data_IF_033058656872
#
_entry.id   IF_033058656872
#
_cell.length_a   1.000
_cell.length_b   1.000
_cell.length_c   1.000
_cell.angle_alpha   90.00
_cell.angle_beta   90.00
_cell.angle_gamma   90.00
#
_symmetry.space_group_name_H-M   'P 1'
#
loop_
_entity.id
_entity.type
_entity.pdbx_description
1 polymer ?
#
# COMPACT_ATOMS: atom_id res chain seq x y z
N UNK A 1 11.16 -14.53 -13.78
CA UNK A 1 11.06 -15.29 -12.13
C UNK A 1 9.97 -14.23 -12.06
N UNK A 2 8.15 -15.54 -11.89
CA UNK A 2 7.56 -14.34 -11.08
C UNK A 2 7.09 -14.34 -9.66
N UNK A 3 7.19 -12.90 -8.95
CA UNK A 3 7.04 -13.13 -7.41
C UNK A 3 6.10 -12.42 -7.05
N UNK A 4 5.34 -12.60 -6.11
CA UNK A 4 4.49 -12.17 -5.21
C UNK A 4 4.78 -12.08 -3.88
N UNK A 5 3.95 -11.32 -2.88
CA UNK A 5 3.98 -11.00 -1.34
C UNK A 5 3.01 -11.65 -0.71
N UNK A 6 2.96 -12.35 0.18
CA UNK A 6 2.25 -12.71 1.30
C UNK A 6 2.58 -12.17 2.59
N UNK A 7 1.61 -11.70 2.89
CA UNK A 7 1.62 -10.81 4.35
C UNK A 7 0.94 -12.04 5.22
N UNK A 8 1.13 -12.25 6.42
CA UNK A 8 0.43 -13.02 7.29
C UNK A 8 -0.28 -12.35 8.08
N UNK A 9 -1.67 -12.65 8.52
CA UNK A 9 -2.20 -11.76 9.69
C UNK A 9 -2.78 -12.93 10.67
N UNK A 10 -3.52 -12.49 11.68
CA UNK A 10 -3.98 -12.91 13.12
C UNK A 10 -3.56 -12.79 14.01
N UNK A 11 -4.22 -13.25 14.91
CA UNK A 11 -4.15 -12.94 16.79
C UNK A 11 -2.36 -13.88 16.76
N UNK A 12 -2.19 -12.90 18.20
CA UNK A 12 -0.94 -13.63 18.66
C UNK A 12 -0.96 -14.48 19.65
N UNK A 13 -0.19 -15.75 19.36
CA UNK A 13 0.32 -17.01 19.40
C UNK A 13 -0.94 -17.93 18.27
N UNK A 14 -1.61 -17.43 17.28
CA UNK A 14 -2.01 -18.42 16.48
C UNK A 14 -1.20 -18.97 15.62
N UNK A 15 0.36 -18.86 15.88
CA UNK A 15 1.54 -19.65 15.12
C UNK A 15 2.20 -19.19 13.46
N UNK A 16 2.10 -17.60 13.43
CA UNK A 16 2.17 -17.14 12.21
C UNK A 16 3.40 -17.19 11.89
N UNK A 17 4.47 -17.00 12.60
CA UNK A 17 6.30 -17.11 12.73
C UNK A 17 6.52 -18.64 12.66
N UNK A 18 5.59 -19.41 13.52
CA UNK A 18 5.83 -20.77 13.20
C UNK A 18 6.05 -21.79 11.77
N UNK A 19 4.79 -20.72 11.62
CA UNK A 19 4.53 -21.47 10.34
C UNK A 19 5.44 -21.16 8.66
N UNK A 20 5.62 -19.78 8.94
CA UNK A 20 6.41 -19.28 8.23
C UNK A 20 7.82 -19.90 8.14
N UNK A 21 7.94 -20.68 9.73
CA UNK A 21 9.65 -20.83 10.03
C UNK A 21 9.43 -22.39 9.45
N UNK A 22 8.19 -23.03 9.26
CA UNK A 22 7.85 -24.51 8.99
C UNK A 22 8.17 -24.67 7.04
N UNK A 23 7.75 -23.61 6.84
CA UNK A 23 7.68 -23.51 5.30
C UNK A 23 9.08 -23.17 4.77
N UNK A 24 9.55 -22.33 5.05
CA UNK A 24 10.85 -21.59 4.64
C UNK A 24 12.48 -22.23 5.61
N UNK A 25 11.80 -22.60 6.98
CA UNK A 25 13.40 -22.47 7.45
C UNK A 25 13.85 -20.69 7.99
N UNK A 26 13.06 -20.60 7.91
CA UNK A 26 13.69 -18.79 8.59
C UNK A 26 13.22 -18.67 9.96
N UNK A 27 14.11 -18.42 11.00
CA UNK A 27 13.71 -17.86 11.85
C UNK A 27 13.19 -15.96 11.78
N UNK A 28 12.13 -15.73 11.93
CA UNK A 28 11.36 -14.41 12.08
C UNK A 28 12.29 -13.54 12.99
N UNK A 29 12.36 -14.08 14.02
CA UNK A 29 12.42 -13.23 15.56
C UNK A 29 13.83 -13.22 15.52
N UNK A 30 14.29 -11.91 14.59
CA UNK A 30 15.83 -11.26 14.63
C UNK A 30 16.51 -10.57 15.81
N UNK A 31 15.51 -9.91 16.77
CA UNK A 31 16.20 -9.24 17.56
C UNK A 31 16.38 -10.32 18.84
N UNK A 32 17.27 -9.96 19.77
CA UNK A 32 17.09 -10.30 21.28
C UNK A 32 15.83 -10.43 22.43
N UNK A 33 15.54 -9.07 21.55
CA UNK A 33 14.08 -8.82 22.77
C UNK A 33 12.55 -9.42 21.79
N UNK A 34 12.46 -9.94 20.59
CA UNK A 34 11.60 -10.60 20.37
C UNK A 34 11.66 -11.95 20.86
N UNK A 35 12.99 -12.46 20.87
CA UNK A 35 13.27 -13.71 21.52
C UNK A 35 13.31 -14.34 22.67
N UNK A 36 13.54 -12.80 23.48
CA UNK A 36 13.12 -13.40 25.21
C UNK A 36 11.21 -13.11 24.85
N UNK A 37 10.84 -11.99 24.31
CA UNK A 37 9.60 -12.10 24.89
C UNK A 37 8.14 -13.43 23.95
N UNK A 38 9.07 -14.15 22.87
CA UNK A 38 8.00 -14.97 22.23
C UNK A 38 7.48 -13.91 21.12
N UNK A 39 7.57 -12.86 20.71
CA UNK A 39 6.75 -12.24 19.94
C UNK A 39 7.15 -11.48 19.10
N UNK A 40 6.71 -11.47 17.39
CA UNK A 40 7.30 -10.72 16.55
C UNK A 40 6.91 -9.33 16.79
N UNK A 41 7.96 -8.34 17.05
CA UNK A 41 7.91 -6.47 17.41
C UNK A 41 7.57 -5.93 16.14
N UNK A 42 8.58 -6.23 14.67
CA UNK A 42 8.63 -5.66 13.37
C UNK A 42 8.16 -6.69 12.42
N UNK A 43 8.18 -5.88 11.45
CA UNK A 43 8.06 -6.57 10.15
C UNK A 43 9.62 -7.78 10.15
N UNK A 44 8.81 -8.68 9.38
CA UNK A 44 10.01 -9.62 9.23
C UNK A 44 9.81 -10.34 8.09
N UNK A 45 11.08 -10.53 7.34
CA UNK A 45 10.87 -10.55 5.73
C UNK A 45 11.86 -12.24 5.58
N UNK A 46 11.45 -12.65 4.73
CA UNK A 46 11.24 -14.04 4.08
C UNK A 46 11.37 -14.03 2.79
N UNK A 47 11.54 -15.51 2.18
CA UNK A 47 10.86 -16.16 1.05
C UNK A 47 11.32 -17.52 0.87
N UNK A 48 10.76 -17.91 -0.10
CA UNK A 48 10.99 -19.20 -0.72
C UNK A 48 10.88 -19.39 -2.09
N UNK A 49 11.76 -20.19 -3.24
CA UNK A 49 11.94 -20.23 -4.32
C UNK A 49 11.56 -21.63 -5.12
N UNK A 50 11.05 -21.96 -6.39
CA UNK A 50 10.95 -23.23 -6.31
C UNK A 50 11.03 -22.68 -8.20
N UNK A 51 11.70 -23.35 -8.90
CA UNK A 51 12.08 -22.89 -10.11
C UNK A 51 12.05 -21.35 -10.72
N UNK A 52 11.12 -20.84 -11.43
CA UNK A 52 11.04 -19.44 -11.60
C UNK A 52 10.37 -18.48 -10.93
N UNK A 53 9.65 -19.21 -9.76
CA UNK A 53 8.62 -18.52 -8.73
C UNK A 53 9.39 -18.05 -7.25
N UNK A 54 9.05 -16.93 -7.31
CA UNK A 54 9.51 -16.62 -5.45
C UNK A 54 8.23 -16.21 -5.05
N UNK A 55 8.39 -16.32 -4.27
CA UNK A 55 7.22 -16.74 -2.76
C UNK A 55 7.87 -15.55 -1.77
N UNK A 56 7.75 -14.32 -1.23
CA UNK A 56 8.13 -13.65 -0.43
C UNK A 56 6.96 -13.19 0.74
N UNK A 57 7.45 -13.59 1.79
CA UNK A 57 6.35 -13.61 3.22
C UNK A 57 7.12 -11.92 3.74
N UNK A 58 5.78 -11.31 4.27
CA UNK A 58 5.73 -10.52 5.51
C UNK A 58 5.35 -10.84 6.31
N UNK A 59 5.90 -11.34 7.63
CA UNK A 59 5.54 -11.50 9.10
C UNK A 59 5.36 -10.61 9.82
N UNK A 60 3.85 -10.10 10.13
CA UNK A 60 3.26 -9.11 10.54
C UNK A 60 3.57 -9.65 12.27
N UNK A 61 3.56 -8.57 13.07
CA UNK A 61 2.74 -8.49 14.48
C UNK A 61 1.72 -8.76 14.88
N UNK A 62 1.25 -9.58 15.63
CA UNK A 62 0.04 -9.88 15.86
C UNK A 62 -0.46 -9.15 17.42
N UNK A 63 0.49 -7.94 18.23
CA UNK A 63 0.04 -7.44 18.85
C UNK A 63 -0.31 -6.56 18.97
N UNK A 64 -2.05 -6.09 19.57
CA UNK A 64 -2.71 -4.75 18.99
C UNK A 64 -1.68 -3.58 19.22
N UNK A 65 -0.54 -3.08 20.03
CA UNK A 65 0.15 -1.92 20.23
C UNK A 65 1.16 -1.87 18.41
N UNK A 66 1.01 -3.09 17.84
CA UNK A 66 2.15 -2.96 16.92
C UNK A 66 1.61 -3.22 15.34
N UNK A 67 -0.13 -3.03 15.51
CA UNK A 67 -0.71 -2.39 14.34
C UNK A 67 0.05 -1.61 13.32
N UNK A 68 0.67 -0.60 13.42
CA UNK A 68 0.99 0.53 12.62
C UNK A 68 2.26 -0.41 11.74
N UNK A 69 2.90 -1.47 12.56
CA UNK A 69 3.85 -2.13 11.64
C UNK A 69 3.32 -2.51 10.65
N UNK A 70 1.91 -3.57 11.10
CA UNK A 70 1.36 -4.35 10.18
C UNK A 70 0.99 -3.49 8.78
N UNK A 71 0.34 -2.55 9.36
CA UNK A 71 -0.27 -1.19 8.44
C UNK A 71 0.56 -0.69 7.31
N UNK A 72 1.79 -0.82 7.75
CA UNK A 72 3.15 -0.25 6.81
C UNK A 72 3.43 -1.51 6.06
N UNK A 73 3.22 -3.01 6.49
CA UNK A 73 3.70 -3.80 5.79
C UNK A 73 2.38 -4.45 4.79
N UNK A 74 1.28 -3.78 5.01
CA UNK A 74 0.21 -4.54 4.10
C UNK A 74 -0.32 -4.04 2.72
N UNK A 75 0.58 -2.67 2.66
CA UNK A 75 0.58 -2.10 1.60
C UNK A 75 1.21 -2.74 0.69
N UNK A 76 2.32 -3.44 0.69
CA UNK A 76 2.87 -4.18 -0.05
C UNK A 76 2.44 -6.16 -0.70
N UNK A 77 1.36 -6.03 0.44
CA UNK A 77 0.72 -7.65 0.41
C UNK A 77 -0.05 -7.92 -1.24
N UNK A 78 0.42 -8.98 -1.62
CA UNK A 78 -0.52 -8.93 -3.12
C UNK A 78 -1.56 -10.74 -2.57
N UNK A 79 -1.22 -10.92 -1.75
CA UNK A 79 -2.03 -12.28 -0.91
C UNK A 79 -2.18 -12.32 0.51
N UNK A 80 -3.32 -12.42 1.55
CA UNK A 80 -2.95 -12.69 2.85
C UNK A 80 -3.37 -13.75 3.48
N UNK A 81 -2.15 -14.20 4.24
CA UNK A 81 -2.20 -15.52 4.60
C UNK A 81 -2.98 -15.46 6.43
N UNK A 82 -4.37 -15.79 6.20
CA UNK A 82 -5.32 -15.82 7.70
C UNK A 82 -4.48 -17.22 8.73
N UNK A 83 -4.11 -16.76 9.27
CA UNK A 83 -3.33 -17.43 10.04
C UNK A 83 -4.54 -17.80 11.78
N UNK A 84 -5.72 -18.67 11.78
CA UNK A 84 -6.32 -18.55 12.52
C UNK A 84 -6.39 -20.25 13.32
N UNK A 85 -5.73 -20.25 14.98
CA UNK A 85 -6.10 -21.73 15.87
C UNK A 85 -7.51 -21.79 15.60
N UNK A 86 -7.17 -23.63 15.19
CA UNK A 86 -8.32 -24.45 15.23
C UNK A 86 -9.06 -24.48 16.68
N UNK A 87 -8.27 -23.95 18.04
CA UNK A 87 -8.94 -24.56 18.90
C UNK A 87 -9.18 -22.65 19.71
N UNK A 88 -8.52 -22.26 19.44
CA UNK A 88 -8.85 -20.39 20.16
C UNK A 88 -10.19 -19.76 18.65
N UNK A 89 -10.28 -20.07 17.88
CA UNK A 89 -11.13 -19.28 16.53
C UNK A 89 -10.68 -17.85 15.96
N UNK A 90 -11.79 -17.50 16.16
CA UNK A 90 -11.58 -15.97 15.63
C UNK A 90 -11.31 -15.47 16.98
N UNK A 91 -10.09 -14.11 16.91
CA UNK A 91 -9.80 -13.24 18.08
C UNK A 91 -10.40 -11.74 17.62
N UNK A 92 -10.23 -11.09 18.27
CA UNK A 92 -10.59 -9.78 18.64
C UNK A 92 -8.95 -8.88 17.18
N UNK A 93 -7.76 -9.56 17.59
CA UNK A 93 -6.87 -8.86 16.62
C UNK A 93 -6.78 -9.17 15.37
N UNK A 94 -7.72 -10.32 15.36
CA UNK A 94 -8.06 -11.33 13.83
C UNK A 94 -8.77 -10.11 13.02
N UNK A 95 -9.71 -9.79 13.81
CA UNK A 95 -10.85 -9.23 13.16
C UNK A 95 -10.58 -7.51 13.09
N UNK A 96 -9.69 -6.84 13.75
CA UNK A 96 -9.33 -5.30 13.57
C UNK A 96 -8.09 -6.01 12.18
N UNK A 97 -7.68 -6.84 11.89
CA UNK A 97 -5.99 -7.05 10.58
C UNK A 97 -7.38 -7.58 9.86
N UNK A 98 -8.10 -8.03 9.47
CA UNK A 98 -9.04 -8.26 8.27
C UNK A 98 -9.49 -7.10 7.77
N UNK A 99 -10.58 -6.46 8.67
CA UNK A 99 -11.09 -4.88 8.80
C UNK A 99 -9.81 -3.71 8.32
N UNK A 100 -8.71 -3.77 8.59
CA UNK A 100 -7.74 -2.85 7.84
C UNK A 100 -7.07 -3.60 6.83
N UNK A 101 -6.96 -4.77 6.13
CA UNK A 101 -6.62 -5.37 5.10
C UNK A 101 -7.63 -5.44 4.18
N UNK A 102 -8.95 -5.12 4.69
CA UNK A 102 -9.84 -5.49 3.72
C UNK A 102 -10.21 -3.64 3.56
N UNK A 103 -9.97 -2.69 4.15
CA UNK A 103 -10.09 -0.76 3.73
C UNK A 103 -8.58 -0.50 2.67
N UNK A 104 -7.65 -1.54 3.29
CA UNK A 104 -6.51 -1.64 2.12
C UNK A 104 -6.77 -2.40 0.67
N UNK A 105 -7.93 -2.60 0.68
CA UNK A 105 -8.75 -3.44 -0.81
C UNK A 105 -7.68 -4.71 -0.91
N UNK A 106 -7.20 -5.04 -0.39
CA UNK A 106 -6.74 -6.12 -0.48
C UNK A 106 -7.45 -7.70 -1.12
N UNK A 107 -7.55 -8.46 -1.92
CA UNK A 107 -8.58 -9.08 -2.12
C UNK A 107 -8.46 -10.25 -2.43
N UNK A 108 -7.43 -11.17 -2.45
CA UNK A 108 -7.05 -12.21 -2.37
C UNK A 108 -6.30 -13.27 -1.19
N UNK A 109 -7.41 -14.22 -0.46
CA UNK A 109 -7.02 -14.52 0.80
C UNK A 109 -6.86 -16.18 0.65
N UNK A 110 -5.57 -16.58 1.78
CA UNK A 110 -5.80 -18.31 1.68
C UNK A 110 -6.01 -17.99 3.46
N UNK A 111 -6.56 -19.16 3.76
CA UNK A 111 -7.58 -19.20 5.25
C UNK A 111 -6.58 -20.42 5.95
N UNK A 112 -5.75 -20.30 6.81
CA UNK A 112 -4.91 -21.04 7.36
C UNK A 112 -5.48 -21.76 8.82
N UNK A 113 -6.13 -22.71 9.13
CA UNK A 113 -6.27 -23.40 9.88
C UNK A 113 -5.53 -24.35 11.46
N UNK A 114 -4.41 -23.33 11.90
CA UNK A 114 -3.31 -23.88 12.54
C UNK A 114 -3.78 -24.73 13.61
N UNK A 115 -2.73 -25.21 14.27
CA UNK A 115 -2.98 -26.49 15.60
C UNK A 115 -4.03 -27.28 14.96
N UNK A 116 -4.13 -27.76 14.51
CA UNK A 116 -4.70 -28.83 14.23
C UNK A 116 -5.25 -30.06 14.97
N UNK A 117 -3.81 -30.31 15.61
CA UNK A 117 -3.48 -31.61 16.10
C UNK A 117 -3.92 -31.05 18.15
N UNK A 118 -4.51 -29.68 18.09
CA UNK A 118 -4.97 -29.84 19.48
C UNK A 118 -6.82 -29.61 19.97
N UNK A 119 -7.53 -30.12 18.53
CA UNK A 119 -8.98 -30.79 18.58
C UNK A 119 -8.85 -32.07 17.95
N UNK A 120 -10.08 -32.16 18.01
CA UNK A 120 -10.95 -33.31 17.45
C UNK A 120 -11.22 -33.26 16.03
N UNK A 121 -11.23 -34.27 14.94
CA UNK A 121 -11.55 -33.86 13.81
C UNK A 121 -13.01 -33.49 13.59
N UNK A 122 -14.01 -33.88 13.98
CA UNK A 122 -15.04 -33.44 14.08
C UNK A 122 -15.31 -31.58 14.81
N UNK A 123 -14.66 -31.12 15.90
CA UNK A 123 -14.08 -30.17 16.25
C UNK A 123 -13.60 -29.14 14.92
N UNK A 124 -12.35 -29.83 14.44
CA UNK A 124 -11.69 -29.30 13.21
C UNK A 124 -12.78 -28.71 12.11
N UNK A 125 -13.26 -29.63 11.77
CA UNK A 125 -14.63 -29.28 10.39
C UNK A 125 -15.35 -28.40 10.97
N UNK A 126 -16.43 -28.56 12.30
CA UNK A 126 -16.71 -27.48 12.90
C UNK A 126 -16.31 -26.17 12.39
N UNK A 127 -15.17 -26.12 13.45
CA UNK A 127 -14.38 -24.58 13.44
C UNK A 127 -14.26 -24.03 12.29
N UNK A 128 -13.26 -24.97 11.18
CA UNK A 128 -13.28 -24.55 9.64
C UNK A 128 -14.00 -23.84 9.10
N UNK A 129 -15.73 -24.47 9.20
CA UNK A 129 -16.77 -23.88 8.73
C UNK A 129 -17.08 -22.33 9.46
N UNK A 130 -17.11 -21.94 10.76
CA UNK A 130 -17.70 -21.52 10.80
C UNK A 130 -16.16 -20.06 10.82
N UNK A 131 -14.65 -20.17 11.16
CA UNK A 131 -14.04 -19.14 10.62
C UNK A 131 -14.30 -19.11 9.21
N UNK A 132 -14.42 -19.65 8.16
CA UNK A 132 -14.34 -19.60 6.98
C UNK A 132 -15.98 -18.96 6.77
N UNK A 133 -16.71 -19.07 7.16
CA UNK A 133 -17.81 -18.25 7.20
C UNK A 133 -17.89 -16.45 7.78
N UNK A 134 -16.83 -16.60 8.97
CA UNK A 134 -17.04 -15.36 9.28
C UNK A 134 -15.60 -14.73 8.41
N UNK A 135 -14.96 -14.84 8.02
CA UNK A 135 -13.78 -14.24 6.72
C UNK A 135 -14.87 -13.94 5.27
N UNK A 136 -15.41 -14.63 5.16
CA UNK A 136 -16.58 -14.35 3.94
C UNK A 136 -17.53 -13.11 4.35
N UNK A 137 -17.50 -12.54 5.23
CA UNK A 137 -17.96 -10.82 5.66
C UNK A 137 -16.92 -9.94 4.88
N UNK A 138 -16.07 -10.60 5.16
CA UNK A 138 -15.08 -9.24 3.94
C UNK A 138 -15.02 -9.23 2.70
N UNK A 139 -14.76 -8.56 1.87
CA UNK A 139 -14.66 -8.35 0.48
C UNK A 139 -13.24 -9.60 -0.11
N UNK A 140 -12.78 -10.38 0.69
CA UNK A 140 -11.67 -11.37 0.15
C UNK A 140 -12.23 -12.32 -0.96
N UNK A 141 -11.58 -12.85 -2.24
CA UNK A 141 -11.75 -14.40 -2.86
C UNK A 141 -10.22 -14.92 -1.89
N UNK A 142 -11.36 -16.12 -1.31
CA UNK A 142 -10.48 -17.45 -0.34
C UNK A 142 -9.88 -17.82 -1.90
N UNK A 143 -8.57 -17.86 -1.99
CA UNK A 143 -8.05 -18.82 -2.50
C UNK A 143 -7.90 -20.29 -2.50
N UNK A 144 -8.13 -20.34 -0.87
CA UNK A 144 -7.84 -22.18 -0.32
C UNK A 144 -7.59 -21.61 0.98
N UNK A 145 -8.03 -22.78 1.44
CA UNK A 145 -8.19 -22.96 3.18
C UNK A 145 -7.58 -24.41 3.42
N UNK A 146 -6.12 -24.50 4.41
CA UNK A 146 -5.56 -25.31 5.10
C UNK A 146 -5.69 -25.36 6.08
N UNK A 147 -5.90 -26.84 6.85
CA UNK A 147 -5.65 -27.46 8.16
C UNK A 147 -4.49 -27.78 8.37
N UNK A 148 -3.61 -27.11 9.12
CA UNK A 148 -2.20 -27.49 9.29
C UNK A 148 -1.91 -26.94 10.73
N UNK A 149 -0.52 -28.37 10.90
CA UNK A 149 0.47 -28.33 12.39
C UNK A 149 2.02 -28.43 11.84
N UNK A 150 2.21 -27.88 12.59
CA UNK A 150 4.18 -27.72 12.33
C UNK A 150 4.32 -28.91 12.70
N UNK A 151 3.73 -30.01 13.16
CA UNK A 151 4.27 -31.19 13.81
C UNK A 151 3.75 -32.28 12.55
N UNK A 152 3.13 -31.94 11.81
CA UNK A 152 2.91 -32.43 10.65
C UNK A 152 3.18 -31.89 9.38
N UNK A 153 4.40 -32.36 8.69
CA UNK A 153 5.34 -32.40 8.03
C UNK A 153 4.06 -32.08 6.50
N UNK A 154 3.36 -33.47 6.21
CA UNK A 154 2.48 -33.53 5.03
C UNK A 154 1.64 -32.15 4.53
N UNK A 155 0.98 -32.07 5.64
CA UNK A 155 0.01 -30.54 6.03
C UNK A 155 1.08 -29.17 5.47
N UNK A 156 2.42 -29.11 5.98
CA UNK A 156 3.34 -28.39 5.65
C UNK A 156 3.51 -28.25 4.52
N UNK A 157 3.99 -29.26 3.47
CA UNK A 157 4.40 -29.48 2.52
C UNK A 157 3.28 -29.22 1.30
N UNK A 158 2.26 -29.67 1.68
CA UNK A 158 0.71 -30.09 0.88
C UNK A 158 0.26 -27.56 0.60
N UNK A 159 0.32 -26.96 1.62
CA UNK A 159 0.74 -26.13 2.07
C UNK A 159 1.21 -25.30 0.70
N UNK A 160 2.47 -25.83 1.21
CA UNK A 160 3.92 -25.38 0.50
C UNK A 160 3.74 -25.14 -0.96
N UNK A 161 3.15 -26.49 -1.59
CA UNK A 161 2.94 -26.78 -3.11
C UNK A 161 1.82 -25.95 -3.39
N UNK A 162 0.60 -25.54 -2.16
CA UNK A 162 -0.76 -24.53 -3.03
C UNK A 162 0.31 -22.79 -3.39
N UNK A 163 1.03 -22.92 -2.34
CA UNK A 163 1.42 -21.36 -2.30
C UNK A 163 2.00 -21.33 -3.44
N UNK A 164 3.10 -22.14 -4.24
CA UNK A 164 3.62 -22.16 -5.64
C UNK A 164 2.55 -22.59 -7.02
N UNK A 165 1.21 -22.91 -6.49
CA UNK A 165 0.51 -22.44 -7.64
C UNK A 165 -0.30 -21.49 -7.64
N UNK A 166 -0.13 -20.87 -6.88
CA UNK A 166 -0.53 -19.04 -6.72
C UNK A 166 -0.60 -18.17 -8.35
N UNK A 167 -1.27 -17.56 -9.05
CA UNK A 167 -1.34 -17.02 -10.00
C UNK A 167 -1.02 -15.22 -9.14
N UNK A 168 0.36 -14.66 -9.80
CA UNK A 168 0.08 -13.40 -9.40
C UNK A 168 -1.09 -12.75 -10.21
N UNK A 169 -1.81 -11.61 -10.02
CA UNK A 169 -2.22 -10.84 -10.91
C UNK A 169 -1.38 -10.04 -11.30
N UNK A 170 -1.67 -10.05 -12.82
CA UNK A 170 -0.86 -9.00 -13.37
C UNK A 170 -1.08 -7.80 -12.73
N UNK A 171 0.22 -6.83 -12.16
CA UNK A 171 -0.01 -5.79 -11.26
C UNK A 171 0.03 -4.95 -12.81
N UNK A 172 -0.74 -3.91 -13.08
CA UNK A 172 -0.73 -2.91 -13.56
C UNK A 172 0.47 -1.99 -13.11
N UNK A 173 1.57 -2.05 -14.19
CA UNK A 173 2.51 -1.20 -14.66
C UNK A 173 2.01 0.40 -14.37
N UNK A 174 2.01 0.84 -13.14
CA UNK A 174 2.10 2.43 -13.14
C UNK A 174 3.00 2.90 -14.07
N UNK A 175 2.66 4.47 -14.40
CA UNK A 175 3.55 5.16 -15.24
C UNK A 175 4.82 5.31 -14.72
N UNK A 176 5.71 5.28 -13.48
CA UNK A 176 6.96 5.78 -12.92
C UNK A 176 6.68 4.42 -11.75
N UNK A 177 8.14 4.36 -11.58
CA UNK A 177 8.69 4.28 -10.02
C UNK A 177 7.98 4.68 -8.40
N UNK A 178 8.12 3.84 -7.88
CA UNK A 178 7.74 4.60 -6.31
C UNK A 178 8.05 3.73 -5.67
N UNK A 179 8.66 4.06 -4.72
CA UNK A 179 9.22 3.42 -3.32
C UNK A 179 9.32 3.77 -1.93
N UNK A 180 8.72 3.13 -0.99
CA UNK A 180 8.32 3.98 0.13
C UNK A 180 9.24 3.52 1.32
N UNK A 181 10.58 4.38 1.65
CA UNK A 181 11.54 3.83 2.53
C UNK A 181 10.65 3.16 3.99
N UNK A 182 11.12 2.23 4.23
CA UNK A 182 10.43 1.31 5.78
C UNK A 182 11.57 1.03 6.95
N UNK A 183 13.04 0.97 6.24
CA UNK A 183 13.95 1.07 6.84
C UNK A 183 15.13 1.63 6.64
N UNK A 184 15.91 2.44 7.43
CA UNK A 184 17.54 3.18 6.74
C UNK A 184 18.34 2.18 7.59
N UNK A 185 19.56 2.25 7.09
CA UNK A 185 20.71 1.40 7.47
C UNK A 185 21.96 2.86 7.48
N UNK A 186 22.78 2.66 7.98
CA UNK A 186 24.28 3.25 7.79
C UNK A 186 25.18 1.92 8.12
N UNK A 187 25.63 1.50 6.42
CA UNK A 187 26.89 0.25 6.87
C UNK A 187 28.24 0.58 6.59
N UNK A 188 29.29 0.34 7.54
CA UNK A 188 30.58 0.71 7.36
C UNK A 188 30.83 0.21 5.92
N UNK A 189 31.12 1.39 5.58
CA UNK A 189 31.86 0.85 3.98
C UNK A 189 31.27 0.87 2.76
N UNK A 190 30.05 1.01 3.13
CA UNK A 190 28.42 0.90 1.69
C UNK A 190 28.02 1.98 2.01
N UNK A 191 27.77 2.96 2.92
CA UNK A 191 27.33 4.03 3.24
C UNK A 191 25.90 3.69 3.40
N UNK A 192 24.78 4.67 2.37
CA UNK A 192 23.75 5.05 3.16
C UNK A 192 22.24 3.45 2.22
N UNK A 193 21.88 2.55 3.22
CA UNK A 193 21.20 1.51 2.45
C UNK A 193 19.57 1.56 3.13
N UNK A 194 19.05 1.40 1.81
CA UNK A 194 17.64 1.79 2.71
C UNK A 194 16.71 0.52 2.22
N UNK A 195 15.57 0.09 2.91
CA UNK A 195 14.95 -0.89 2.89
C UNK A 195 13.37 -0.67 1.71
N UNK A 196 13.00 -1.09 1.62
CA UNK A 196 10.86 -0.86 1.09
C UNK A 196 10.70 -2.17 -0.25
N UNK A 197 9.44 -1.58 -0.78
CA UNK A 197 9.00 -2.15 -2.09
C UNK A 197 8.82 -1.71 -3.46
N UNK A 198 9.12 -2.01 -4.19
CA UNK A 198 9.73 -1.59 -5.69
C UNK A 198 7.45 -1.67 -6.14
N UNK A 199 7.05 -0.47 -6.07
CA UNK A 199 5.85 -0.14 -6.56
C UNK A 199 6.04 0.94 -7.73
N UNK A 200 5.06 0.15 -8.85
CA UNK A 200 4.66 1.07 -10.44
C UNK A 200 5.56 0.46 -11.03
N UNK A 201 6.85 0.83 -11.12
CA UNK A 201 7.58 0.22 -12.20
C UNK A 201 8.92 -0.14 -12.18
N UNK A 202 9.67 -1.45 -12.41
CA UNK A 202 10.87 -2.15 -12.31
C UNK A 202 11.89 -1.18 -12.05
N UNK A 203 13.04 -0.97 -11.44
CA UNK A 203 14.11 -0.02 -11.58
C UNK A 203 15.55 -0.61 -12.21
N UNK A 204 16.24 -0.02 -12.47
CA UNK A 204 17.40 0.14 -12.92
C UNK A 204 18.51 0.91 -12.51
N UNK A 205 19.14 -0.26 -11.80
CA UNK A 205 20.96 0.35 -11.26
C UNK A 205 21.46 1.51 -11.51
N UNK A 206 21.47 2.01 -13.30
CA UNK A 206 21.76 2.92 -13.27
C UNK A 206 21.09 4.45 -13.66
N UNK A 207 19.60 4.24 -13.18
CA UNK A 207 18.73 5.29 -13.05
C UNK A 207 18.63 6.41 -11.98
N UNK A 208 18.67 7.77 -12.72
CA UNK A 208 18.48 8.50 -11.28
C UNK A 208 17.57 8.64 -10.80
N UNK A 209 17.76 8.49 -9.48
CA UNK A 209 16.18 8.72 -8.22
C UNK A 209 16.35 10.03 -7.85
N UNK A 210 14.86 10.33 -7.12
CA UNK A 210 14.94 11.83 -6.81
C UNK A 210 14.16 11.17 -5.46
N UNK A 211 14.91 11.43 -4.03
CA UNK A 211 14.03 11.54 -2.72
C UNK A 211 12.84 12.63 -2.35
N UNK A 212 11.90 12.47 -2.74
CA UNK A 212 11.10 13.82 -2.52
C UNK A 212 10.92 14.34 -1.52
N UNK A 213 11.03 13.93 -0.30
CA UNK A 213 10.87 14.79 0.84
C UNK A 213 11.64 15.54 1.41
N UNK A 214 13.25 15.55 0.72
CA UNK A 214 14.17 16.12 0.68
C UNK A 214 14.79 16.69 -0.25
N UNK A 215 13.71 16.51 -1.14
CA UNK A 215 14.06 17.58 -2.66
C UNK A 215 15.62 17.20 -3.37
N UNK A 216 15.86 15.94 -2.95
CA UNK A 216 17.63 15.66 -3.31
C UNK A 216 17.47 14.43 -4.75
N UNK A 217 18.42 14.33 -5.73
CA UNK A 217 18.94 13.64 -6.54
C UNK A 217 19.71 12.74 -6.47
N UNK A 218 20.12 11.23 -6.31
CA UNK A 218 20.32 10.28 -6.05
C UNK A 218 20.54 9.28 -7.35
N UNK A 219 21.90 8.62 -7.11
CA UNK A 219 22.08 7.79 -8.06
C UNK A 219 22.45 6.53 -6.94
N UNK A 220 21.87 5.42 -7.32
CA UNK A 220 22.26 3.78 -6.80
C UNK A 220 23.76 3.49 -7.48
N UNK A 221 24.20 2.88 -5.75
CA UNK A 221 25.48 2.40 -5.86
C UNK A 221 25.26 0.77 -6.28
N UNK A 222 24.48 0.12 -5.21
CA UNK A 222 24.04 -1.24 -5.86
C UNK A 222 22.34 -1.30 -5.49
N UNK A 223 21.32 -2.41 -6.00
CA UNK A 223 20.67 -3.01 -5.54
C UNK A 223 20.40 -4.35 -4.92
N UNK A 224 19.94 -5.03 -3.90
CA UNK A 224 19.50 -6.34 -4.01
C UNK A 224 18.18 -6.97 -3.55
N UNK A 225 18.40 -7.56 -3.99
CA UNK A 225 16.93 -8.51 -3.56
C UNK A 225 16.98 -9.55 -3.64
N UNK A 226 16.96 -10.26 -1.87
CA UNK A 226 16.66 -11.61 -1.19
C UNK A 226 18.49 -11.59 -0.84
N UNK A 227 19.03 -10.22 -0.78
CA UNK A 227 20.27 -10.13 -0.47
C UNK A 227 21.31 -10.81 -1.74
N UNK A 228 20.52 -10.81 -2.55
CA UNK A 228 21.46 -11.00 -3.74
C UNK A 228 21.81 -9.60 -4.33
N UNK A 229 22.45 -9.24 -4.72
CA UNK A 229 23.26 -8.24 -5.78
C UNK A 229 22.48 -8.50 -7.34
N UNK A 230 21.64 -7.50 -7.73
CA UNK A 230 21.20 -7.55 -9.31
C UNK A 230 21.47 -5.86 -9.61
N UNK A 231 21.09 -6.01 -11.23
CA UNK A 231 20.89 -4.73 -11.74
C UNK A 231 19.82 -4.20 -11.91
N UNK A 232 18.83 -5.10 -12.13
CA UNK A 232 16.96 -4.67 -12.31
C UNK A 232 16.24 -5.34 -10.94
N UNK A 233 15.61 -4.62 -10.51
CA UNK A 233 14.28 -5.39 -9.53
C UNK A 233 13.24 -4.80 -10.18
N UNK A 234 12.03 -5.71 -10.09
CA UNK A 234 10.70 -5.60 -10.58
C UNK A 234 10.06 -5.21 -9.55
N UNK A 235 8.57 -5.36 -9.76
CA UNK A 235 6.93 -4.62 -9.48
C UNK A 235 7.06 -5.74 -8.15
N UNK A 236 6.93 -5.69 -7.18
CA UNK A 236 6.65 -6.64 -5.92
C UNK A 236 7.76 -7.01 -5.16
N UNK A 237 9.26 -6.93 -5.87
CA UNK A 237 10.45 -7.06 -5.16
C UNK A 237 10.65 -6.01 -3.77
N UNK A 238 10.80 -6.80 -3.04
CA UNK A 238 11.39 -6.24 -1.44
C UNK A 238 12.63 -5.95 -1.97
N UNK A 239 13.60 -4.96 -2.23
CA UNK A 239 14.65 -4.73 -2.05
C UNK A 239 15.83 -3.65 -1.18
N UNK A 240 16.84 -3.92 -1.04
CA UNK A 240 17.89 -3.02 -0.05
C UNK A 240 18.28 -1.82 -1.73
N UNK A 241 18.21 -0.61 -1.27
CA UNK A 241 18.73 0.08 -2.64
C UNK A 241 19.95 0.79 -1.37
N UNK A 242 21.00 0.72 -2.12
CA UNK A 242 22.29 1.32 -1.75
C UNK A 242 22.50 2.79 -2.77
N UNK A 243 22.65 3.68 -1.26
CA UNK A 243 22.57 5.29 -2.21
C UNK A 243 23.82 5.69 -2.34
N UNK A 244 24.53 6.49 -3.20
CA UNK A 244 25.23 7.23 -3.44
C UNK A 244 25.15 8.70 -2.64
N UNK A 245 26.59 9.40 -1.81
CA UNK A 245 26.33 10.95 -1.49
C UNK A 245 25.16 10.74 -0.71
N UNK A 246 24.48 10.42 -0.09
CA UNK A 246 23.54 10.64 1.32
C UNK A 246 23.90 10.45 2.42
N UNK A 247 23.78 11.35 3.34
CA UNK A 247 23.89 10.75 4.74
C UNK A 247 22.27 9.52 4.85
N UNK A 248 22.38 8.75 5.55
CA UNK A 248 21.30 7.67 6.62
C UNK A 248 19.98 9.01 7.31
N UNK A 249 20.52 9.83 7.91
CA UNK A 249 20.47 10.66 9.02
C UNK A 249 19.54 11.87 8.17
N UNK A 250 19.39 12.02 6.95
CA UNK A 250 18.71 12.60 5.95
C UNK A 250 17.26 12.06 5.53
N UNK A 251 17.40 10.76 5.87
CA UNK A 251 16.02 9.81 5.50
C UNK A 251 15.30 9.20 6.45
N UNK A 252 14.44 9.19 6.69
CA UNK A 252 13.31 8.74 7.49
C UNK A 252 12.27 7.76 6.87
N UNK A 253 12.00 7.06 7.98
CA UNK A 253 10.98 6.27 7.00
C UNK A 253 9.60 6.54 6.74
N UNK A 254 8.88 6.16 6.17
CA UNK A 254 8.17 6.59 4.86
C UNK A 254 8.41 7.82 3.90
N UNK A 255 9.47 8.04 3.70
CA UNK A 255 10.13 8.82 2.95
C UNK A 255 9.84 8.15 1.41
N UNK A 256 9.56 9.27 0.29
CA UNK A 256 9.28 8.64 -0.83
C UNK A 256 10.32 8.77 -1.83
N UNK A 257 11.07 7.79 -2.23
CA UNK A 257 11.61 7.68 -3.52
C UNK A 257 11.04 7.63 -4.89
N UNK A 258 11.18 8.62 -6.03
CA UNK A 258 10.66 8.43 -7.45
C UNK A 258 11.76 8.70 -7.96
N UNK A 259 11.11 8.83 -9.81
CA UNK A 259 11.71 9.60 -10.66
C UNK A 259 11.37 11.10 -10.57
N UNK A 260 12.02 12.41 -10.94
CA UNK A 260 12.19 13.78 -10.53
C UNK A 260 11.18 13.60 -11.43
N UNK A 261 9.92 14.40 -11.15
CA UNK A 261 8.90 15.27 -11.35
C UNK A 261 8.00 14.76 -11.65
N UNK A 262 7.28 13.11 -10.96
CA UNK A 262 6.49 12.58 -11.38
C UNK A 262 5.32 12.56 -10.28
N UNK A 263 6.32 13.22 -8.74
CA UNK A 263 5.52 13.27 -7.48
C UNK A 263 5.89 14.84 -6.93
N UNK A 264 4.86 15.26 -6.49
CA UNK A 264 5.02 16.60 -5.98
C UNK A 264 4.09 16.01 -4.43
N UNK A 265 4.96 17.12 -3.67
CA UNK A 265 4.03 17.38 -2.56
C UNK A 265 3.13 18.11 -2.11
N UNK A 266 2.32 18.08 -1.37
CA UNK A 266 1.32 19.45 -0.97
C UNK A 266 0.78 19.12 0.63
N UNK A 267 0.51 19.75 0.89
CA UNK A 267 0.20 19.84 2.61
C UNK A 267 -1.56 19.48 2.37
N UNK A 268 -2.18 19.85 1.39
CA UNK A 268 -3.85 19.45 1.08
C UNK A 268 -3.66 18.60 0.43
N UNK A 269 -4.36 17.05 0.58
CA UNK A 269 -5.45 16.37 -0.27
C UNK A 269 -5.82 15.68 -0.30
N UNK A 270 -7.11 15.86 -1.30
CA UNK A 270 -8.37 14.94 -1.23
C UNK A 270 -8.74 13.87 -1.08
N UNK A 271 -9.46 13.21 -0.70
CA UNK A 271 -9.88 11.67 -0.59
C UNK A 271 -11.53 11.20 -0.36
N UNK A 272 -11.79 10.37 -1.00
CA UNK A 272 -13.01 9.68 -0.70
C UNK A 272 -12.77 8.48 0.94
N UNK A 273 -13.55 8.35 1.78
CA UNK A 273 -13.47 7.72 3.31
C UNK A 273 -14.47 7.24 3.30
N UNK A 274 -14.08 5.79 4.04
CA UNK A 274 -15.53 4.79 4.55
C UNK A 274 -15.09 4.62 6.37
N UNK A 275 -16.03 4.74 6.91
CA UNK A 275 -15.90 4.83 8.79
C UNK A 275 -15.62 3.23 8.73
N UNK A 276 -14.88 2.28 9.70
CA UNK A 276 -15.61 1.17 10.04
C UNK A 276 -16.57 0.96 10.97
N UNK A 277 -17.38 -0.13 11.09
CA UNK A 277 -18.28 -0.30 11.83
C UNK A 277 -18.45 0.38 13.60
N UNK A 278 -19.48 1.21 13.41
CA UNK A 278 -19.40 1.90 14.61
C UNK A 278 -18.59 2.96 14.91
N UNK A 279 -17.39 3.27 14.27
CA UNK A 279 -16.39 4.53 14.15
C UNK A 279 -17.19 5.62 13.07
N UNK A 280 -16.67 6.71 13.29
CA UNK A 280 -17.24 7.40 12.35
C UNK A 280 -15.69 8.94 12.81
N UNK A 281 -15.58 9.27 11.62
CA UNK A 281 -14.25 10.59 11.42
C UNK A 281 -15.60 11.72 11.88
N UNK A 282 -14.61 12.53 12.56
CA UNK A 282 -15.16 13.75 12.84
C UNK A 282 -14.66 14.98 12.16
N UNK A 283 -15.37 16.09 12.04
CA UNK A 283 -14.80 17.34 11.10
C UNK A 283 -13.98 17.93 11.84
N UNK A 284 -12.92 18.43 11.52
CA UNK A 284 -12.02 19.48 11.76
C UNK A 284 -11.34 18.59 12.83
N UNK A 285 -11.22 17.49 12.67
CA UNK A 285 -10.27 16.57 13.77
C UNK A 285 -9.24 16.19 13.66
N UNK A 286 -8.25 16.05 14.49
CA UNK A 286 -6.76 15.72 14.10
C UNK A 286 -6.86 14.25 14.17
N UNK A 287 -6.11 13.35 13.63
CA UNK A 287 -5.88 11.79 12.83
C UNK A 287 -4.81 11.52 12.74
N UNK A 288 -4.26 10.76 13.13
CA UNK A 288 -2.47 10.05 12.26
C UNK A 288 -3.67 9.41 11.24
N UNK A 289 -2.83 9.30 10.26
CA UNK A 289 -2.70 8.96 8.72
C UNK A 289 -1.42 7.78 8.81
N UNK A 290 -2.12 7.03 8.25
CA UNK A 290 -0.75 5.73 7.10
C UNK A 290 -1.09 5.85 5.84
N UNK A 291 0.34 5.92 5.24
CA UNK A 291 0.57 6.01 3.81
C UNK A 291 1.45 5.32 3.17
N UNK A 292 1.21 3.80 2.68
CA UNK A 292 2.47 3.48 2.49
C UNK A 292 3.71 2.80 4.08
N UNK A 293 4.59 3.05 3.65
CA UNK A 293 4.91 3.03 4.94
C UNK A 293 5.55 4.73 6.54
N UNK A 294 4.86 5.46 5.77
CA UNK A 294 4.72 7.35 6.40
C UNK A 294 3.61 7.20 7.42
N UNK A 295 3.47 7.77 8.27
CA UNK A 295 2.93 8.14 9.17
C UNK A 295 3.17 9.53 9.45
N UNK A 296 1.51 10.26 9.03
CA UNK A 296 1.14 11.48 9.31
C UNK A 296 0.05 11.94 10.17
N UNK A 297 0.49 13.19 10.71
CA UNK A 297 -0.75 13.89 11.53
C UNK A 297 -1.02 14.85 10.75
N UNK A 298 -2.08 14.60 10.73
CA UNK A 298 -3.64 15.55 9.50
C UNK A 298 -4.82 16.17 10.25
N UNK A 299 -4.97 16.97 10.10
CA UNK A 299 -6.47 17.58 10.40
C UNK A 299 -7.72 16.80 8.76
N UNK A 300 -8.68 16.58 9.22
CA UNK A 300 -10.07 15.82 8.74
C UNK A 300 -11.12 16.90 8.34
N UNK A 301 -10.99 17.46 7.32
CA UNK A 301 -12.06 18.04 6.83
C UNK A 301 -13.44 17.86 5.94
N UNK A 302 -14.45 17.11 6.71
CA UNK A 302 -15.57 16.94 5.68
C UNK A 302 -16.44 17.62 5.18
N UNK A 303 -16.29 17.08 3.86
CA UNK A 303 -17.40 18.04 3.33
C UNK A 303 -18.77 18.12 3.03
N UNK A 304 -19.37 16.71 3.95
CA UNK A 304 -20.79 16.83 4.80
C UNK A 304 -20.51 16.69 6.28
N UNK A 305 -20.84 18.37 6.59
CA UNK A 305 -20.23 18.01 8.59
C UNK A 305 -20.92 17.47 9.28
N UNK A 306 -22.41 17.12 8.71
CA UNK A 306 -23.17 15.92 9.64
C UNK A 306 -22.64 15.06 9.58
N UNK A 307 -22.19 14.12 8.78
CA UNK A 307 -21.62 12.73 8.80
C UNK A 307 -22.16 11.75 8.98
N UNK A 308 -23.35 11.80 8.55
CA UNK A 308 -24.96 11.13 8.60
C UNK A 308 -24.66 9.73 7.65
N UNK A 309 -23.70 9.99 6.80
CA UNK A 309 -23.21 8.54 5.58
C UNK A 309 -21.97 7.97 6.73
N UNK A 310 -21.76 6.69 6.29
CA UNK A 310 -20.83 5.73 6.88
C UNK A 310 -19.24 6.14 5.60
N UNK A 311 -19.42 6.73 4.58
CA UNK A 311 -18.63 7.23 3.53
C UNK A 311 -19.12 8.74 3.27
N UNK A 312 -18.21 8.91 2.68
CA UNK A 312 -17.98 10.34 2.05
C UNK A 312 -16.63 11.15 1.41
N UNK A 313 -16.75 12.40 1.16
CA UNK A 313 -15.28 13.00 0.61
C UNK A 313 -14.99 14.02 1.97
N UNK A 314 -13.40 14.14 2.31
CA UNK A 314 -13.00 14.79 3.16
C UNK A 314 -11.34 15.65 2.23
N UNK A 315 -11.15 16.80 2.95
CA UNK A 315 -9.48 17.12 2.58
C UNK A 315 -8.65 16.73 3.80
N UNK A 316 -8.11 16.19 3.61
CA UNK A 316 -6.65 15.94 4.39
C UNK A 316 -5.89 17.32 4.51
N UNK A 317 -5.53 17.67 5.98
CA UNK A 317 -4.57 18.91 5.76
C UNK A 317 -3.52 18.93 7.03
N UNK A 318 -2.67 18.61 6.34
CA UNK A 318 -1.22 18.30 7.25
C UNK A 318 0.27 19.79 7.54
N UNK A 319 0.75 19.49 8.19
CA UNK A 319 1.76 20.48 8.63
C UNK A 319 2.73 20.05 7.68
N UNK A 320 3.08 19.32 7.28
CA UNK A 320 3.98 18.66 6.12
C UNK A 320 3.38 18.34 4.42
N UNK A 321 3.85 18.19 3.69
CA UNK A 321 3.77 17.72 2.26
C UNK A 321 3.53 16.29 2.06
N UNK A 322 2.43 15.76 1.51
CA UNK A 322 2.11 14.64 1.69
C UNK A 322 2.26 14.56 0.07
N UNK A 323 3.11 13.00 0.17
CA UNK A 323 3.50 12.58 -1.79
C UNK A 323 2.61 11.46 -1.91
N UNK A 324 1.60 11.76 -2.61
CA UNK A 324 0.77 10.58 -2.80
C UNK A 324 0.09 10.34 -4.17
N UNK A 325 -0.27 9.74 -4.57
CA UNK A 325 -1.08 9.38 -6.26
C UNK A 325 -2.35 9.25 -5.80
N UNK A 326 -3.28 9.37 -7.42
CA UNK A 326 -4.23 8.91 -7.25
C UNK A 326 -4.94 7.47 -6.96
N UNK A 327 -5.64 7.35 -6.21
CA UNK A 327 -6.00 5.68 -5.59
C UNK A 327 -5.49 5.32 -4.36
N UNK A 328 -4.47 6.00 -4.45
CA UNK A 328 -3.71 5.41 -3.12
C UNK A 328 -4.25 5.53 -1.61
N UNK A 329 -4.36 4.12 -0.90
CA UNK A 329 -4.82 3.69 -0.21
C UNK A 329 -4.12 4.49 1.89
N UNK A 330 -5.55 4.97 2.14
CA UNK A 330 -5.26 5.73 3.91
C UNK A 330 -5.17 4.37 4.66
N UNK A 331 -4.83 4.54 5.52
CA UNK A 331 -5.36 3.80 6.68
C UNK A 331 -5.65 5.08 7.87
N UNK A 332 -6.93 5.94 8.68
CA UNK A 332 -6.85 6.48 9.86
C UNK A 332 -7.48 6.48 10.87
N UNK A 333 -6.63 6.59 11.74
CA UNK A 333 -6.12 6.09 13.52
C UNK A 333 -6.34 7.46 13.91
N UNK A 334 -7.06 6.90 15.15
CA UNK A 334 -7.31 7.63 16.37
C UNK A 334 -6.36 6.81 17.78
N UNK A 335 -5.47 7.35 18.44
CA UNK A 335 -4.76 6.26 19.51
C UNK A 335 -4.76 5.52 19.16
N UNK A 336 -5.27 4.31 19.26
CA UNK A 336 -4.82 2.92 19.04
C UNK A 336 -5.84 2.33 18.20
N UNK A 337 -6.94 3.16 18.15
CA UNK A 337 -8.62 2.23 17.11
C UNK A 337 -8.29 2.87 15.58
N UNK A 338 -8.13 2.24 14.74
CA UNK A 338 -8.72 2.49 13.34
C UNK A 338 -10.08 3.04 12.84
N UNK A 339 -10.12 3.78 12.43
CA UNK A 339 -11.43 4.42 12.86
C UNK A 339 -11.77 4.78 11.20
N UNK A 340 -11.60 4.67 10.25
CA UNK A 340 -12.07 4.56 8.70
C UNK A 340 -10.54 4.18 7.49
N UNK A 341 -10.90 3.66 6.53
CA UNK A 341 -10.16 3.58 5.30
C UNK A 341 -10.18 4.66 4.62
N UNK A 342 -9.48 5.42 3.77
CA UNK A 342 -9.46 5.97 2.74
C UNK A 342 -8.91 6.19 1.46
N UNK A 343 -9.50 6.22 0.34
CA UNK A 343 -8.73 6.53 -1.15
C UNK A 343 -7.98 7.76 -1.13
N UNK A 344 -7.02 8.03 -1.79
CA UNK A 344 -7.16 9.57 -2.01
C UNK A 344 -7.27 10.02 -3.75
N UNK A 345 -8.19 10.85 -3.84
CA UNK A 345 -8.94 11.13 -5.16
C UNK A 345 -8.12 12.05 -5.85
N UNK A 346 -7.66 13.08 -4.94
CA UNK A 346 -7.27 14.48 -5.76
C UNK A 346 -5.54 14.48 -4.67
N UNK A 347 -4.79 14.17 -5.18
CA UNK A 347 -3.50 14.05 -5.08
C UNK A 347 -2.90 15.47 -4.94
N UNK A 348 -3.24 16.71 -5.98
CA UNK A 348 -3.15 17.85 -5.82
C UNK A 348 -3.61 19.13 -5.51
N UNK A 349 -3.11 20.52 -4.95
CA UNK A 349 -3.87 21.13 -4.38
C UNK A 349 -4.54 21.99 -6.03
N UNK A 350 -5.66 22.05 -6.17
CA UNK A 350 -6.56 23.48 -7.27
C UNK A 350 -6.82 24.56 -7.05
N UNK A 351 -6.56 25.32 -7.54
CA UNK A 351 -7.34 26.47 -7.20
C UNK A 351 -9.33 26.66 -7.55
N UNK A 352 -10.02 25.96 -7.33
CA UNK A 352 -11.26 25.97 -7.24
C UNK A 352 -12.34 26.04 -6.21
N UNK A 353 -13.69 26.56 -6.05
CA UNK A 353 -14.16 26.51 -5.25
C UNK A 353 -15.00 25.11 -4.81
N UNK A 354 -16.09 24.80 -3.22
CA UNK A 354 -16.30 23.73 -3.26
C UNK A 354 -16.86 23.20 -3.86
N UNK A 355 -17.86 23.42 -4.41
CA UNK A 355 -19.30 23.13 -5.55
C UNK A 355 -18.41 22.32 -6.49
N UNK A 356 -17.04 22.71 -7.08
CA UNK A 356 -16.32 22.23 -8.78
C UNK A 356 -15.53 21.43 -7.75
N UNK A 357 -15.16 21.63 -6.29
CA UNK A 357 -14.35 20.38 -5.89
C UNK A 357 -15.09 18.96 -5.70
N UNK A 358 -16.27 19.54 -5.49
CA UNK A 358 -17.07 18.49 -5.20
C UNK A 358 -17.68 17.62 -6.96
N UNK A 359 -17.80 18.18 -7.68
CA UNK A 359 -17.89 17.70 -9.12
C UNK A 359 -16.68 16.67 -9.42
N UNK A 360 -15.40 17.80 -9.02
CA UNK A 360 -14.16 16.74 -9.03
C UNK A 360 -14.19 15.42 -9.02
N UNK A 361 -14.50 15.19 -7.71
CA UNK A 361 -14.20 14.48 -6.59
C UNK A 361 -15.39 13.47 -6.87
N UNK A 362 -16.49 13.58 -7.02
CA UNK A 362 -17.77 12.75 -7.59
C UNK A 362 -16.83 11.88 -8.71
N UNK A 363 -16.44 12.65 -9.80
CA UNK A 363 -15.82 12.20 -11.20
C UNK A 363 -14.94 11.45 -11.04
N UNK A 364 -13.61 11.54 -10.17
CA UNK A 364 -12.87 11.00 -9.49
C UNK A 364 -13.19 9.47 -8.79
N UNK A 365 -14.21 9.59 -7.99
CA UNK A 365 -14.35 8.37 -7.40
C UNK A 365 -15.36 7.39 -8.34
N UNK A 366 -16.06 7.69 -9.43
CA UNK A 366 -16.69 7.33 -10.76
C UNK A 366 -15.71 6.76 -11.29
N UNK A 367 -14.53 6.73 -11.65
CA UNK A 367 -13.15 7.09 -12.31
C UNK A 367 -13.64 7.78 -13.95
N UNK A 368 -14.21 8.72 -14.20
CA UNK A 368 -14.81 9.30 -14.78
C UNK A 368 -13.53 10.34 -15.34
N UNK A 369 -12.72 9.75 -15.95
CA UNK A 369 -11.47 10.58 -16.33
C UNK A 369 -11.74 12.29 -17.01
N UNK A 370 -12.61 11.65 -18.29
CA UNK A 370 -13.22 12.63 -18.83
C UNK A 370 -13.72 13.90 -18.41
N UNK A 371 -15.00 13.83 -17.61
CA UNK A 371 -15.67 14.55 -16.64
C UNK A 371 -14.83 15.11 -15.51
N UNK A 372 -13.76 14.41 -15.12
CA UNK A 372 -12.31 15.26 -14.26
C UNK A 372 -11.68 16.23 -14.99
N UNK A 373 -11.20 15.92 -16.00
CA UNK A 373 -10.60 16.78 -17.17
C UNK A 373 -11.35 18.06 -17.47
N UNK A 374 -12.19 17.89 -17.65
CA UNK A 374 -13.28 18.85 -17.97
C UNK A 374 -13.55 20.07 -16.96
N UNK A 375 -13.57 19.33 -15.28
CA UNK A 375 -13.91 19.68 -14.30
C UNK A 375 -12.80 20.91 -13.71
N UNK A 376 -11.56 20.07 -14.11
CA UNK A 376 -10.25 21.20 -14.05
C UNK A 376 -10.12 22.22 -14.76
N UNK A 377 -10.23 21.53 -16.07
CA UNK A 377 -10.24 22.85 -17.36
C UNK A 377 -10.75 23.83 -17.21
N UNK A 378 -12.06 23.96 -16.35
CA UNK A 378 -12.92 25.39 -15.50
C UNK A 378 -12.00 25.85 -14.63
N UNK A 379 -11.27 25.03 -13.85
CA UNK A 379 -10.54 25.84 -13.07
C UNK A 379 -9.21 26.40 -13.57
N UNK A 380 -8.77 26.01 -14.20
CA UNK A 380 -7.02 26.52 -14.38
C UNK A 380 -7.11 26.94 -15.81
N UNK A 381 -7.89 28.44 -15.76
CA UNK A 381 -8.10 28.92 -16.97
C UNK A 381 -6.73 29.08 -18.04
N UNK A 382 -5.67 29.05 -17.07
CA UNK A 382 -3.92 29.68 -17.90
C UNK A 382 -3.52 28.36 -18.48
N UNK A 383 -4.86 26.86 -18.70
CA UNK A 383 -4.15 25.71 -19.14
C UNK A 383 -3.60 24.76 -17.67
N UNK A 384 -4.06 23.36 -18.24
CA UNK A 384 -3.57 22.32 -17.39
C UNK A 384 -2.71 21.79 -18.13
N UNK A 385 -1.65 21.18 -17.57
CA UNK A 385 -0.46 20.14 -17.74
C UNK A 385 -0.52 19.43 -17.37
N UNK A 386 -0.20 18.77 -18.08
CA UNK A 386 -0.58 16.71 -18.85
C UNK A 386 0.36 16.01 -17.96
N UNK A 387 1.51 16.34 -17.58
CA UNK A 387 2.54 16.15 -17.00
C UNK A 387 2.12 15.70 -15.48
N UNK A 388 1.08 16.66 -14.70
CA UNK A 388 0.45 16.12 -13.89
C UNK A 388 -0.55 14.96 -13.69
N UNK A 389 -0.76 14.58 -15.04
CA UNK A 389 -2.13 13.40 -15.14
C UNK A 389 -1.21 11.69 -14.34
N UNK A 390 -0.35 12.00 -14.23
CA UNK A 390 0.70 10.53 -14.37
C UNK A 390 0.51 10.78 -12.34
N UNK A 391 0.01 11.75 -11.76
CA UNK A 391 0.31 12.19 -10.58
C UNK A 391 -1.44 11.87 -10.22
N UNK A 392 -2.13 12.83 -10.87
CA UNK A 392 -3.52 12.84 -10.58
C UNK A 392 -4.66 11.65 -11.20
N UNK A 393 -3.90 10.87 -12.32
CA UNK A 393 -4.97 9.90 -12.80
C UNK A 393 -4.39 8.40 -12.71
N UNK A 394 -2.84 8.33 -12.33
CA UNK A 394 -1.78 7.38 -12.64
C UNK A 394 -2.11 6.74 -14.39
N UNK A 395 -2.06 8.29 -15.23
CA UNK A 395 -2.06 8.26 -16.62
C UNK A 395 -1.07 8.60 -16.72
N UNK A 396 0.23 7.48 -18.29
CA UNK A 396 1.06 7.76 -18.89
C UNK A 396 0.79 9.02 -19.89
N UNK A 397 2.15 9.54 -19.80
CA UNK A 397 1.84 10.63 -20.76
C UNK A 397 1.16 9.92 -21.99
N UNK A 398 1.22 8.99 -22.45
CA UNK A 398 0.59 8.98 -23.97
C UNK A 398 -0.74 8.75 -23.58
N UNK A 399 -1.31 8.23 -22.51
CA UNK A 399 -2.60 7.83 -22.38
C UNK A 399 -3.34 9.50 -22.02
N UNK A 400 -2.62 10.28 -21.33
CA UNK A 400 -2.96 11.74 -20.85
C UNK A 400 -3.08 12.44 -22.17
N UNK A 401 -2.46 12.25 -23.12
CA UNK A 401 -2.43 12.75 -24.57
C UNK A 401 -3.97 12.52 -24.96
N UNK A 402 -3.71 10.97 -25.39
CA UNK A 402 -4.99 10.05 -26.14
C UNK A 402 -5.94 10.95 -25.61
N UNK A 403 -6.40 10.88 -24.33
CA UNK A 403 -7.60 11.32 -23.12
C UNK A 403 -7.37 12.91 -23.96
N UNK A 404 -6.36 13.66 -23.94
CA UNK A 404 -6.98 15.52 -23.76
C UNK A 404 -7.37 15.42 -25.23
N UNK A 405 -6.96 14.60 -26.49
CA UNK A 405 -7.32 14.78 -27.79
C UNK A 405 -8.60 14.30 -28.10
N UNK A 406 -9.08 14.05 -27.18
CA UNK A 406 -10.94 13.29 -27.55
C UNK A 406 -11.93 14.24 -26.73
N UNK A 407 -11.24 15.26 -25.83
CA UNK A 407 -11.80 16.32 -25.05
C UNK A 407 -12.46 17.35 -25.75
N UNK A 408 -13.53 17.78 -26.18
CA UNK A 408 -14.44 18.48 -26.96
C UNK A 408 -13.73 19.55 -26.17
N UNK A 409 -14.13 20.88 -27.32
CA UNK A 409 -13.78 22.75 -27.24
C UNK A 409 -12.40 22.79 -26.43
N UNK A 410 -11.17 21.90 -26.37
CA UNK A 410 -10.20 22.29 -25.92
C UNK A 410 -8.92 22.35 -26.91
N UNK A 411 -8.04 22.73 -26.83
CA UNK A 411 -6.79 22.40 -27.43
C UNK A 411 -5.58 22.04 -27.02
N UNK A 412 -4.41 21.42 -27.37
CA UNK A 412 -3.18 20.64 -26.73
C UNK A 412 -1.57 21.64 -27.40
N UNK A 413 -1.15 22.20 -26.85
CA UNK A 413 0.57 22.86 -26.87
C UNK A 413 1.07 21.28 -26.47
N UNK A 414 1.37 20.44 -27.71
CA UNK A 414 1.87 19.55 -27.55
C UNK A 414 3.89 19.29 -27.14
N UNK A 415 3.90 20.52 -27.31
CA UNK A 415 5.42 21.04 -26.94
C UNK A 415 5.49 21.00 -25.83
N UNK A 416 4.79 21.70 -24.65
CA UNK A 416 4.54 22.32 -23.57
C UNK A 416 4.11 21.32 -22.50
N UNK A 417 3.07 20.64 -23.49
CA UNK A 417 2.14 19.36 -22.27
C UNK A 417 1.35 20.33 -21.66
N UNK A 418 0.53 21.05 -22.23
CA UNK A 418 -0.60 22.14 -21.75
C UNK A 418 -2.10 21.77 -22.08
N UNK A 419 -3.08 21.17 -21.77
CA UNK A 419 -4.46 21.42 -22.35
C UNK A 419 -4.98 22.87 -21.94
N UNK A 420 -5.60 23.45 -22.89
CA UNK A 420 -6.23 24.75 -22.85
C UNK A 420 -7.95 24.33 -23.62
N UNK A 421 -8.85 25.43 -22.55
CA UNK A 421 -10.41 25.54 -23.01
C UNK A 421 -9.87 26.07 -24.71
N UNK A 422 -10.68 26.11 -25.42
CA UNK A 422 -10.31 26.26 -27.16
C UNK A 422 -10.59 27.95 -27.20
N UNK A 423 -11.53 28.68 -25.70
CA UNK A 423 -11.66 30.01 -25.76
C UNK A 423 -9.91 30.91 -25.32
N UNK A 424 -9.51 30.32 -25.00
CA UNK A 424 -7.97 30.57 -24.94
C UNK A 424 -7.26 30.92 -25.88
N UNK A 425 -7.60 30.13 -26.99
CA UNK A 425 -6.72 30.21 -28.35
C UNK A 425 -6.48 31.64 -28.48
N UNK A 426 -7.51 32.25 -28.50
CA UNK A 426 -7.18 33.98 -28.81
C UNK A 426 -6.51 34.65 -27.69
N UNK A 427 -6.26 34.33 -26.42
CA UNK A 427 -5.82 35.17 -25.40
C UNK A 427 -3.80 34.52 -25.56
N UNK A 428 -3.74 33.91 -26.41
CA UNK A 428 -2.38 33.02 -26.12
C UNK A 428 -1.29 33.50 -27.83
N UNK A 429 -2.01 34.08 -28.97
CA UNK A 429 -2.07 34.59 -30.12
C UNK A 429 -1.07 36.23 -29.14
#
# INVERSE_FOLDING_TARGET
MTNYIIGTCGHIDHGKTALIRALNGYEGDSTNEEKQRGITIDLSFSNMTRDDKNVAFIDVPGHEKLVKNMIAGAFSFDVIMIVVSAKEKIMPQTIEHLEILNLLGIKKAIVIISKKDLVSQDELESNTQEILNFVKNYDFEIVSDHAVSIYDENSIDELKDQLFTLKADNKIEENFFRYYVDRVFSTKGNGTVVTGTVLGKPINIKEKLFICDIKKEIKLKNIQVHGSDVENANISNRTALNLQSIDAKSIKRGCVISKKGFIRGFNQIDISYKNLKDKKLNHNTKYTLYLGSKKIEAKILLFDIDNSSNEGFATIRADEDIFSIYNEKIIIRQGNDTIAGAKVLNPIIDPMKKSQKLKLLNALHDEDITNAYEVLLQAHKKGLGLISSAQRFALSHAEALNFAKNLKNTFIDEKALILYPIKTKELIK
#
